data_IF_809586279745
#
_entry.id   IF_809586279745
#
_cell.length_a   1.000
_cell.length_b   1.000
_cell.length_c   1.000
_cell.angle_alpha   90.00
_cell.angle_beta   90.00
_cell.angle_gamma   90.00
#
_symmetry.space_group_name_H-M   'P 1'
#
loop_
_entity.id
_entity.type
_entity.pdbx_description
1 polymer ?
#
# COMPACT_ATOMS: atom_id res chain seq x y z
N UNK A 1 -22.77 -29.72 26.41
CA UNK A 1 -21.60 -28.82 25.97
C UNK A 1 -22.84 -27.19 26.02
N UNK A 2 -21.85 -26.89 26.46
CA UNK A 2 -22.31 -25.00 27.21
C UNK A 2 -21.17 -24.28 26.38
N UNK A 3 -21.94 -23.17 26.27
CA UNK A 3 -21.06 -21.84 25.42
C UNK A 3 -20.12 -21.55 25.98
N UNK A 4 -19.80 -21.78 27.73
CA UNK A 4 -17.90 -21.87 28.08
C UNK A 4 -16.98 -23.06 26.88
N UNK A 5 -17.74 -23.86 26.88
CA UNK A 5 -16.65 -25.17 26.15
C UNK A 5 -16.36 -25.02 24.39
N UNK A 6 -17.88 -24.02 24.39
CA UNK A 6 -17.35 -23.73 22.88
C UNK A 6 -16.16 -22.97 22.44
N UNK A 7 -16.43 -21.56 23.88
CA UNK A 7 -15.95 -20.75 23.42
C UNK A 7 -14.18 -20.79 23.64
N UNK A 8 -14.43 -21.73 24.62
CA UNK A 8 -13.34 -22.00 24.98
C UNK A 8 -12.36 -22.87 23.71
N UNK A 9 -12.74 -23.50 23.20
CA UNK A 9 -12.46 -24.18 22.28
C UNK A 9 -12.17 -23.45 20.72
N UNK A 10 -12.80 -22.48 20.62
CA UNK A 10 -12.71 -21.49 19.35
C UNK A 10 -11.16 -20.23 19.73
N UNK A 11 -10.87 -19.99 21.52
CA UNK A 11 -10.24 -19.27 21.56
C UNK A 11 -8.61 -20.09 21.31
N UNK A 12 -8.70 -21.24 21.30
CA UNK A 12 -7.47 -22.39 21.03
C UNK A 12 -7.43 -22.43 19.24
N UNK A 13 -8.65 -22.28 18.80
CA UNK A 13 -8.31 -22.97 17.64
C UNK A 13 -9.91 -22.57 17.11
N UNK A 14 -9.69 -20.74 16.20
CA UNK A 14 -10.54 -20.34 15.69
C UNK A 14 -11.69 -21.06 14.20
N UNK A 15 -10.82 -22.17 13.96
CA UNK A 15 -11.60 -22.70 12.90
C UNK A 15 -12.67 -23.87 13.92
N UNK A 16 -12.42 -23.85 14.93
CA UNK A 16 -13.87 -24.31 15.63
C UNK A 16 -15.22 -24.21 15.74
N UNK A 17 -15.22 -22.81 15.49
CA UNK A 17 -16.31 -22.19 15.27
C UNK A 17 -17.40 -23.31 14.01
N UNK A 18 -16.68 -23.68 13.06
CA UNK A 18 -17.44 -24.84 12.21
C UNK A 18 -18.47 -26.02 12.78
N UNK A 19 -18.26 -26.22 14.14
CA UNK A 19 -18.45 -27.19 15.24
C UNK A 19 -19.40 -26.85 15.80
N UNK A 20 -20.05 -25.38 16.03
CA UNK A 20 -20.64 -24.89 16.80
C UNK A 20 -21.93 -24.82 16.16
N UNK A 21 -23.37 -25.58 16.70
CA UNK A 21 -24.08 -25.61 16.42
C UNK A 21 -24.77 -23.72 15.96
N UNK A 22 -25.40 -23.25 14.70
CA UNK A 22 -25.28 -22.37 14.59
C UNK A 22 -26.65 -21.76 15.96
N UNK A 23 -27.41 -21.91 16.61
CA UNK A 23 -27.98 -21.94 17.99
C UNK A 23 -27.49 -20.95 18.86
N UNK A 24 -26.02 -21.65 19.07
CA UNK A 24 -25.49 -21.47 20.02
C UNK A 24 -24.37 -20.27 19.86
N UNK A 25 -24.24 -19.73 18.52
CA UNK A 25 -23.30 -19.00 17.94
C UNK A 25 -23.83 -17.81 18.57
N UNK A 26 -22.49 -17.41 18.95
CA UNK A 26 -22.46 -15.59 19.24
C UNK A 26 -21.63 -14.66 18.99
N UNK A 27 -22.07 -13.29 18.80
CA UNK A 27 -21.17 -12.39 18.36
C UNK A 27 -19.37 -12.59 19.01
N UNK A 28 -19.74 -12.61 20.32
CA UNK A 28 -18.24 -12.91 20.99
C UNK A 28 -17.64 -14.66 20.39
N UNK A 29 -18.36 -15.28 20.08
CA UNK A 29 -17.62 -16.73 19.46
C UNK A 29 -17.21 -16.10 17.80
N UNK A 30 -18.00 -15.27 17.13
CA UNK A 30 -17.24 -14.89 16.14
C UNK A 30 -16.06 -13.77 16.10
N UNK A 31 -16.22 -13.27 16.60
CA UNK A 31 -14.66 -12.32 17.23
C UNK A 31 -13.64 -12.99 17.45
N UNK A 32 -13.63 -13.82 18.41
CA UNK A 32 -12.24 -14.82 18.88
C UNK A 32 -12.20 -15.54 18.00
N UNK A 33 -12.54 -16.32 17.17
CA UNK A 33 -12.52 -17.03 16.31
C UNK A 33 -11.82 -16.42 15.21
N UNK A 34 -12.04 -15.24 14.58
CA UNK A 34 -11.36 -13.91 13.88
C UNK A 34 -10.40 -14.06 14.17
N UNK A 35 -9.98 -12.97 15.96
CA UNK A 35 -8.72 -12.59 16.07
C UNK A 35 -7.78 -13.81 16.47
N UNK A 36 -8.61 -15.36 16.80
CA UNK A 36 -7.65 -16.80 16.46
C UNK A 36 -6.91 -16.82 15.08
N UNK A 37 -7.93 -17.10 13.83
CA UNK A 37 -7.43 -17.17 12.77
C UNK A 37 -8.87 -16.27 12.05
N UNK A 38 -8.04 -15.59 11.25
CA UNK A 38 -8.88 -14.68 10.27
C UNK A 38 -9.90 -15.93 9.37
N UNK A 39 -9.47 -16.90 8.89
CA UNK A 39 -9.70 -17.78 8.05
C UNK A 39 -11.15 -18.25 8.43
N UNK A 40 -11.09 -18.37 10.11
CA UNK A 40 -12.64 -18.86 10.62
C UNK A 40 -13.89 -17.85 10.17
N UNK A 41 -13.62 -16.70 9.69
CA UNK A 41 -14.75 -16.02 8.85
C UNK A 41 -15.59 -16.89 8.13
N UNK A 42 -15.36 -17.52 7.51
CA UNK A 42 -16.09 -18.39 6.32
C UNK A 42 -17.13 -18.93 7.27
N UNK A 43 -16.92 -19.37 8.85
CA UNK A 43 -17.94 -19.95 9.29
C UNK A 43 -19.00 -18.99 10.10
N UNK A 44 -18.56 -17.79 9.90
CA UNK A 44 -19.70 -16.83 10.46
C UNK A 44 -21.15 -16.72 9.95
N UNK A 45 -22.17 -16.69 10.89
CA UNK A 45 -23.58 -16.55 10.22
C UNK A 45 -23.76 -15.56 9.92
N UNK A 46 -23.95 -15.41 8.75
CA UNK A 46 -24.00 -14.09 8.09
C UNK A 46 -25.06 -13.08 8.62
N UNK A 47 -26.50 -13.63 9.64
CA UNK A 47 -26.94 -12.81 10.70
C UNK A 47 -25.79 -11.53 11.99
N UNK A 48 -24.45 -12.71 12.07
CA UNK A 48 -23.37 -11.59 12.92
C UNK A 48 -22.44 -10.81 12.09
N UNK A 49 -22.70 -10.77 11.21
CA UNK A 49 -21.53 -9.67 10.02
C UNK A 49 -22.07 -9.09 10.22
N UNK A 50 -21.06 -7.97 11.13
CA UNK A 50 -21.38 -6.80 11.58
C UNK A 50 -20.57 -5.68 10.73
N UNK A 51 -20.54 -4.21 10.46
CA UNK A 51 -19.49 -3.46 10.04
C UNK A 51 -18.22 -3.57 11.18
N UNK A 52 -18.31 -3.58 12.54
CA UNK A 52 -17.66 -3.83 13.57
C UNK A 52 -16.74 -5.23 13.27
N UNK A 53 -17.31 -6.55 13.03
CA UNK A 53 -16.76 -7.43 12.78
C UNK A 53 -16.14 -7.46 11.75
N UNK A 54 -16.28 -7.03 10.53
CA UNK A 54 -15.66 -6.91 9.45
C UNK A 54 -14.58 -5.93 9.53
N UNK A 55 -14.51 -4.77 10.14
CA UNK A 55 -13.56 -4.00 10.54
C UNK A 55 -12.21 -4.84 11.66
N UNK A 56 -12.55 -5.70 12.46
CA UNK A 56 -12.12 -6.41 13.20
C UNK A 56 -11.44 -7.10 11.88
N UNK A 57 -11.95 -7.97 11.41
CA UNK A 57 -11.50 -9.36 10.91
C UNK A 57 -10.24 -8.70 9.86
N UNK A 58 -10.72 -7.84 8.83
CA UNK A 58 -9.40 -7.18 8.23
C UNK A 58 -8.24 -6.62 8.69
N UNK A 59 -8.23 -6.25 10.46
CA UNK A 59 -7.47 -6.34 11.11
C UNK A 59 -6.27 -7.50 11.32
N UNK A 60 -7.07 -8.80 11.18
CA UNK A 60 -6.04 -9.52 11.68
C UNK A 60 -5.73 -10.76 10.64
N UNK A 61 -6.55 -10.56 9.41
CA UNK A 61 -6.19 -11.20 8.00
C UNK A 61 -6.82 -10.70 6.71
N UNK A 62 -6.80 -10.47 5.95
CA UNK A 62 -6.41 -9.68 4.64
C UNK A 62 -7.41 -10.57 3.68
N UNK A 63 -6.86 -12.03 4.04
CA UNK A 63 -7.82 -13.27 3.37
C UNK A 63 -9.38 -12.97 4.30
N UNK A 64 -9.56 -12.53 4.24
CA UNK A 64 -10.82 -12.06 4.79
C UNK A 64 -11.71 -12.10 4.05
N UNK A 65 -11.76 -11.10 3.17
CA UNK A 65 -11.84 -10.80 1.83
C UNK A 65 -12.65 -12.17 0.64
N UNK A 66 -12.07 -13.12 1.16
CA UNK A 66 -12.51 -14.22 0.29
C UNK A 66 -13.68 -15.08 1.18
N UNK A 67 -14.21 -14.36 1.95
CA UNK A 67 -15.39 -15.13 2.63
C UNK A 67 -15.92 -13.96 2.76
N UNK A 68 -16.21 -13.14 2.90
CA UNK A 68 -17.03 -11.69 3.29
C UNK A 68 -18.33 -11.42 2.17
N UNK A 69 -19.61 -11.88 1.98
CA UNK A 69 -20.29 -11.60 1.07
C UNK A 69 -20.42 -10.07 0.37
N UNK A 70 -20.53 -10.42 -0.82
CA UNK A 70 -20.36 -9.12 -1.71
C UNK A 70 -21.43 -7.70 -1.22
N UNK A 71 -22.64 -8.25 -0.14
CA UNK A 71 -23.85 -7.29 -0.09
C UNK A 71 -23.15 -6.61 1.06
N UNK A 72 -21.82 -7.30 1.92
CA UNK A 72 -21.16 -6.49 2.70
C UNK A 72 -20.19 -5.84 2.43
N UNK A 73 -19.46 -5.62 1.47
CA UNK A 73 -18.44 -5.13 0.62
C UNK A 73 -18.71 -3.66 0.29
N UNK A 74 -18.91 -2.55 0.85
CA UNK A 74 -19.14 -1.24 0.40
C UNK A 74 -18.08 -0.46 0.48
N UNK A 75 -17.88 0.44 -0.64
CA UNK A 75 -16.92 1.83 -0.57
C UNK A 75 -16.79 2.16 0.98
N UNK A 76 -18.12 2.76 1.86
CA UNK A 76 -17.81 2.99 3.00
C UNK A 76 -16.82 1.69 3.76
N UNK A 77 -17.49 0.62 4.06
CA UNK A 77 -16.21 -0.15 4.10
C UNK A 77 -14.75 -0.33 4.39
N UNK A 78 -14.67 0.10 3.08
CA UNK A 78 -12.95 -0.25 2.46
C UNK A 78 -12.65 1.00 3.41
N UNK A 79 -13.49 2.22 2.69
CA UNK A 79 -12.67 3.41 3.08
C UNK A 79 -12.63 3.39 4.96
N UNK A 80 -13.06 2.70 5.47
CA UNK A 80 -12.88 2.68 6.88
C UNK A 80 -11.34 1.87 7.17
N UNK A 81 -11.68 0.51 6.29
CA UNK A 81 -10.45 -0.21 6.41
C UNK A 81 -9.01 0.25 5.86
N UNK A 82 -9.03 1.07 4.64
CA UNK A 82 -8.25 1.83 4.43
C UNK A 82 -7.09 2.86 5.49
N UNK A 83 -8.47 3.23 5.77
CA UNK A 83 -7.67 4.46 7.15
C UNK A 83 -7.10 3.38 8.09
N UNK A 84 -7.41 2.56 8.21
CA UNK A 84 -6.69 1.89 9.48
C UNK A 84 -5.51 0.87 9.03
N UNK A 85 -5.37 0.43 7.89
CA UNK A 85 -4.12 -0.26 7.07
C UNK A 85 -4.70 0.40 5.54
N UNK A 86 -3.96 0.95 5.13
CA UNK A 86 -3.49 1.54 3.33
C UNK A 86 -3.24 0.18 2.42
N UNK A 87 -2.32 -0.81 3.29
CA UNK A 87 -1.93 -1.17 2.50
C UNK A 87 -3.05 -3.20 1.67
N UNK A 88 -4.16 -2.38 2.41
CA UNK A 88 -5.26 -3.57 2.40
C UNK A 88 -5.64 -3.39 0.63
N UNK A 89 -5.67 -2.47 0.06
CA UNK A 89 -5.59 -1.75 -1.57
C UNK A 89 -5.21 -3.14 -2.35
N UNK A 90 -4.15 -4.03 -2.24
CA UNK A 90 -3.60 -4.80 -2.71
C UNK A 90 -4.20 -5.74 -2.82
N UNK A 91 -4.91 -5.98 -1.72
CA UNK A 91 -5.84 -7.31 -1.94
C UNK A 91 -7.49 -6.84 -2.48
N UNK A 92 -7.99 -5.95 -2.17
CA UNK A 92 -9.30 -5.15 -2.66
C UNK A 92 -9.36 -5.73 -4.14
N UNK A 93 -10.55 -6.71 -4.65
CA UNK A 93 -10.98 -6.55 -6.05
C UNK A 93 -10.76 -5.33 -6.82
N UNK A 94 -10.67 -5.68 -8.15
CA UNK A 94 -10.52 -4.40 -8.71
C UNK A 94 -11.84 -3.16 -9.23
N UNK A 95 -12.60 -4.44 -9.30
CA UNK A 95 -13.94 -3.96 -9.13
C UNK A 95 -14.58 -2.79 -7.75
N UNK A 96 -13.74 -2.81 -6.88
CA UNK A 96 -14.82 -1.97 -5.79
C UNK A 96 -13.44 -1.12 -5.12
N UNK A 97 -12.49 -1.20 -6.26
CA UNK A 97 -11.30 0.39 -5.92
C UNK A 97 -12.02 1.31 -6.77
N UNK A 98 -11.83 2.37 -5.62
CA UNK A 98 -12.05 3.54 -6.30
C UNK A 98 -11.60 4.73 -6.33
N UNK A 99 -11.68 6.03 -7.32
CA UNK A 99 -10.59 6.86 -7.08
C UNK A 99 -10.64 7.52 -5.78
N UNK A 100 -11.56 7.54 -4.92
CA UNK A 100 -11.35 8.11 -3.42
C UNK A 100 -9.99 7.83 -2.43
N UNK A 101 -10.93 6.07 -2.77
CA UNK A 101 -9.85 5.02 -1.80
C UNK A 101 -8.54 4.95 -2.45
N UNK A 102 -7.90 5.58 -3.57
CA UNK A 102 -6.31 5.66 -3.87
C UNK A 102 -5.89 6.86 -3.72
N UNK A 103 -6.32 7.97 -3.28
CA UNK A 103 -6.38 9.41 -2.69
C UNK A 103 -5.90 9.28 -1.80
N UNK A 104 -6.70 8.99 -0.81
CA UNK A 104 -6.83 8.79 0.68
C UNK A 104 -5.84 7.41 1.15
N UNK A 105 -5.40 6.38 0.35
CA UNK A 105 -3.63 5.75 0.63
C UNK A 105 -2.81 6.39 0.53
N UNK A 106 -3.00 6.96 -0.67
CA UNK A 106 -1.65 7.73 -1.33
C UNK A 106 -1.77 8.72 -0.11
N UNK A 107 -2.08 9.53 0.41
CA UNK A 107 -2.19 10.36 1.81
C UNK A 107 -1.44 9.90 2.84
N UNK A 108 -1.37 8.57 3.12
CA UNK A 108 -1.21 7.94 4.19
C UNK A 108 0.17 7.22 4.31
N UNK A 109 -0.16 6.33 3.39
CA UNK A 109 1.50 5.70 2.73
C UNK A 109 1.75 5.99 1.28
N UNK A 110 3.10 6.25 1.09
CA UNK A 110 3.77 6.69 -0.40
C UNK A 110 3.56 5.32 -1.15
N UNK A 111 4.16 4.45 -0.57
CA UNK A 111 4.35 2.74 -1.16
C UNK A 111 2.91 2.40 -1.35
N UNK A 112 1.68 2.98 -1.29
CA UNK A 112 0.90 1.86 -2.05
C UNK A 112 0.11 2.68 -3.67
N UNK A 113 1.12 3.44 -4.17
CA UNK A 113 1.31 4.18 -5.45
C UNK A 113 1.69 2.75 -6.41
N UNK A 114 2.29 1.02 -5.94
CA UNK A 114 2.51 0.57 -6.88
C UNK A 114 1.27 -0.54 -6.68
N UNK A 115 0.45 -0.37 -5.70
CA UNK A 115 -1.01 -0.94 -5.90
C UNK A 115 -2.04 -0.67 -6.28
N UNK A 116 -2.12 0.93 -6.82
CA UNK A 116 -3.32 1.72 -7.03
C UNK A 116 -3.37 0.76 -9.06
N UNK A 117 -4.42 0.77 -9.42
CA UNK A 117 -4.56 0.68 -10.77
C UNK A 117 -4.37 1.44 -11.39
N UNK A 118 -3.91 1.46 -12.66
CA UNK A 118 -3.24 2.18 -13.56
C UNK A 118 -4.74 3.69 -14.25
N UNK A 119 -5.65 2.83 -13.67
CA UNK A 119 -7.21 3.74 -14.88
C UNK A 119 -6.93 4.79 -13.46
N UNK A 120 -6.63 4.45 -12.16
CA UNK A 120 -7.25 5.15 -10.96
C UNK A 120 -5.72 6.45 -10.82
N UNK A 121 -4.59 6.16 -11.26
CA UNK A 121 -3.63 6.99 -11.36
C UNK A 121 -3.63 8.17 -11.77
N UNK A 122 -3.09 9.48 -11.03
CA UNK A 122 -2.90 10.55 -11.04
C UNK A 122 -1.90 11.27 -10.96
N UNK A 123 -1.27 11.95 -11.79
CA UNK A 123 -0.29 12.95 -11.68
C UNK A 123 0.28 13.14 -10.21
N UNK A 124 -1.31 13.98 -9.87
CA UNK A 124 -1.79 14.58 -8.35
C UNK A 124 -1.07 13.30 -7.31
N UNK A 125 -1.44 12.56 -7.34
CA UNK A 125 -1.06 10.91 -6.34
C UNK A 125 0.45 11.00 -6.76
N UNK A 126 1.00 10.74 -7.96
CA UNK A 126 1.90 10.38 -7.85
C UNK A 126 3.12 11.61 -7.40
N UNK A 127 3.00 12.95 -7.48
CA UNK A 127 3.60 14.16 -6.88
C UNK A 127 3.25 14.06 -5.74
N UNK A 128 2.27 13.58 -4.79
CA UNK A 128 2.01 13.58 -3.26
C UNK A 128 3.01 12.52 -2.88
N UNK A 129 3.43 11.41 -3.28
CA UNK A 129 4.36 9.74 -3.31
C UNK A 129 5.23 10.40 -3.51
N UNK A 130 5.66 10.85 -4.67
CA UNK A 130 7.63 11.10 -4.48
C UNK A 130 7.99 12.34 -4.02
N UNK A 131 6.80 13.23 -3.17
CA UNK A 131 7.25 14.25 -1.93
C UNK A 131 7.36 13.96 -1.02
N UNK A 132 6.91 12.59 -0.28
CA UNK A 132 6.74 11.97 0.82
C UNK A 132 8.21 11.19 0.94
N UNK A 133 8.50 10.74 -0.35
CA UNK A 133 9.98 9.63 -0.18
C UNK A 133 10.27 9.74 -2.15
N UNK A 134 11.30 10.08 -2.21
CA UNK A 134 11.84 10.18 -3.73
C UNK A 134 11.95 8.81 -4.24
N UNK A 135 12.11 7.55 -3.29
CA UNK A 135 12.15 6.50 -3.96
C UNK A 135 10.95 5.85 -4.81
N UNK A 136 10.17 6.36 -4.47
CA UNK A 136 8.71 5.80 -4.96
C UNK A 136 8.54 6.62 -6.26
N UNK A 137 9.28 7.60 -6.92
CA UNK A 137 9.50 7.82 -8.49
C UNK A 137 9.62 5.99 -9.35
N UNK A 138 10.15 5.17 -8.96
CA UNK A 138 10.06 3.79 -9.30
C UNK A 138 9.27 3.31 -9.88
N UNK A 139 7.69 3.42 -8.83
CA UNK A 139 6.49 3.04 -9.01
C UNK A 139 5.17 4.20 -10.00
N UNK A 140 6.21 5.33 -10.30
CA UNK A 140 5.49 6.33 -11.22
C UNK A 140 5.55 6.10 -12.95
N UNK A 141 4.67 6.17 -13.34
CA UNK A 141 4.14 5.37 -14.86
C UNK A 141 5.10 6.83 -15.50
N UNK A 142 6.11 6.34 -17.21
CA UNK A 142 6.63 7.27 -17.31
C UNK A 142 6.17 8.88 -18.17
N UNK A 143 4.30 8.21 -18.16
CA UNK A 143 3.62 9.00 -18.48
C UNK A 143 3.18 10.46 -18.22
N UNK A 144 3.39 9.90 -16.72
CA UNK A 144 2.89 11.16 -15.47
C UNK A 144 4.17 11.80 -14.16
N UNK A 145 5.42 11.41 -14.88
CA UNK A 145 6.77 11.34 -14.43
C UNK A 145 7.06 13.04 -15.03
N UNK A 146 6.82 13.85 -14.02
CA UNK A 146 7.90 15.48 -14.71
C UNK A 146 8.98 15.78 -13.90
N UNK A 147 9.59 16.92 -14.82
CA UNK A 147 10.98 17.39 -14.03
C UNK A 147 11.01 17.84 -12.83
N UNK A 148 9.87 18.24 -12.15
CA UNK A 148 9.74 18.72 -10.85
C UNK A 148 9.75 16.81 -9.98
N UNK A 149 8.88 16.27 -10.21
CA UNK A 149 8.62 14.55 -9.62
C UNK A 149 10.61 14.35 -9.49
N UNK A 150 11.24 14.56 -10.77
CA UNK A 150 12.89 13.83 -11.02
C UNK A 150 13.43 14.55 -10.26
N UNK A 151 13.35 15.65 -10.30
CA UNK A 151 14.64 16.83 -8.97
C UNK A 151 14.44 16.54 -7.76
N UNK A 152 12.84 16.15 -7.43
CA UNK A 152 12.32 15.85 -6.01
C UNK A 152 12.91 14.49 -5.60
N UNK A 153 12.83 13.69 -6.42
CA UNK A 153 13.60 11.96 -5.71
C UNK A 153 14.63 12.24 -6.11
N UNK A 154 16.06 13.40 -6.66
CA UNK A 154 17.32 13.04 -6.70
C UNK A 154 17.85 13.95 -5.94
N UNK A 155 17.05 15.25 -4.89
CA UNK A 155 17.07 15.78 -3.81
C UNK A 155 16.92 15.04 -3.06
N UNK A 156 16.06 13.75 -2.37
CA UNK A 156 15.63 12.99 -1.33
C UNK A 156 17.11 12.17 -1.46
N UNK A 157 17.04 11.51 -2.42
CA UNK A 157 18.24 10.69 -2.85
C UNK A 157 19.19 10.49 -3.95
N UNK A 158 20.54 10.88 -4.41
CA UNK A 158 21.42 11.57 -5.69
C UNK A 158 21.09 9.49 -6.61
N UNK A 159 20.93 8.38 -5.67
CA UNK A 159 20.62 7.37 -6.79
C UNK A 159 19.65 7.18 -7.39
N UNK A 160 18.59 7.83 -6.82
CA UNK A 160 16.92 7.99 -7.48
C UNK A 160 17.20 8.26 -8.81
N UNK A 161 18.31 8.86 -9.34
CA UNK A 161 18.51 9.01 -11.13
C UNK A 161 18.24 7.63 -11.70
N UNK A 162 18.57 6.53 -10.96
CA UNK A 162 18.51 5.27 -11.77
C UNK A 162 16.97 5.08 -12.53
N UNK A 163 15.93 5.66 -11.35
CA UNK A 163 14.84 5.66 -12.05
C UNK A 163 13.91 6.93 -12.69
N UNK A 164 15.03 8.05 -13.07
CA UNK A 164 14.32 8.58 -14.09
C UNK A 164 14.75 8.56 -15.17
N UNK A 165 13.41 8.81 -16.35
CA UNK A 165 13.45 8.24 -18.16
C UNK A 165 14.73 8.76 -18.93
N UNK A 166 15.24 8.31 -19.36
CA UNK A 166 16.16 9.49 -20.47
C UNK A 166 15.96 10.08 -20.81
N UNK A 167 14.84 10.99 -20.83
CA UNK A 167 14.09 11.56 -21.95
C UNK A 167 14.13 13.28 -21.07
N UNK A 168 14.06 13.01 -19.71
CA UNK A 168 13.76 13.65 -18.50
C UNK A 168 15.46 14.13 -17.95
N UNK A 169 16.41 13.29 -18.46
CA UNK A 169 17.71 13.85 -17.92
C UNK A 169 18.41 14.28 -18.17
N UNK A 170 18.50 15.91 -17.42
CA UNK A 170 19.64 16.99 -17.57
C UNK A 170 20.87 17.05 -16.85
N UNK A 171 21.76 17.34 -17.37
CA UNK A 171 23.19 18.23 -17.13
C UNK A 171 22.70 18.98 -15.49
N UNK A 172 22.10 19.47 -15.39
CA UNK A 172 21.43 19.90 -14.00
C UNK A 172 21.33 18.95 -13.04
N UNK A 173 19.92 18.22 -13.34
CA UNK A 173 19.62 17.12 -12.92
C UNK A 173 20.61 15.98 -12.12
N UNK A 174 21.55 15.79 -13.41
CA UNK A 174 22.44 14.47 -12.88
C UNK A 174 23.42 15.31 -12.15
N UNK A 175 23.97 16.75 -12.02
CA UNK A 175 25.02 17.37 -11.18
C UNK A 175 24.29 17.17 -9.13
N UNK A 176 22.78 17.43 -9.44
CA UNK A 176 21.87 18.44 -8.52
C UNK A 176 22.46 16.14 -7.74
N UNK A 177 22.03 15.67 -8.29
CA UNK A 177 21.86 13.84 -8.30
C UNK A 177 23.18 13.61 -7.48
N UNK A 178 24.47 14.10 -7.89
CA UNK A 178 25.68 13.69 -7.50
C UNK A 178 26.07 14.46 -6.51
N UNK A 179 25.51 15.78 -6.29
CA UNK A 179 26.23 16.51 -5.27
C UNK A 179 25.33 15.31 -3.69
N UNK A 180 24.15 14.77 -4.28
CA UNK A 180 23.40 14.57 -3.17
C UNK A 180 24.17 13.15 -2.64
N UNK A 181 24.11 12.61 -4.01
CA UNK A 181 24.88 10.77 -3.66
C UNK A 181 25.74 10.68 -4.98
N UNK A 182 27.13 10.93 -4.50
CA UNK A 182 28.46 10.68 -5.58
C UNK A 182 27.94 9.12 -6.15
N UNK A 183 27.50 7.65 -5.72
CA UNK A 183 26.81 6.85 -6.14
C UNK A 183 26.47 7.00 -7.29
N UNK A 184 25.48 8.23 -7.74
CA UNK A 184 25.01 8.65 -8.39
C UNK A 184 25.46 8.99 -9.91
N UNK A 185 27.09 8.99 -10.05
CA UNK A 185 27.38 8.83 -11.32
C UNK A 185 27.25 7.86 -12.05
N UNK A 186 27.31 5.96 -11.45
CA UNK A 186 27.17 5.41 -11.96
C UNK A 186 26.17 5.39 -13.10
N UNK A 187 24.83 6.59 -12.83
CA UNK A 187 23.98 6.24 -13.94
C UNK A 187 23.24 7.36 -14.41
N UNK A 188 25.08 8.48 -14.49
CA UNK A 188 24.91 9.41 -15.38
C UNK A 188 25.16 9.03 -16.89
N UNK A 189 24.25 9.27 -17.93
CA UNK A 189 24.61 9.07 -19.24
C UNK A 189 25.83 9.41 -19.53
N UNK A 190 26.31 8.78 -20.81
CA UNK A 190 27.72 9.12 -20.80
C UNK A 190 27.97 10.45 -21.43
N UNK A 191 26.85 11.37 -21.86
CA UNK A 191 27.27 12.80 -22.62
C UNK A 191 27.36 13.81 -21.55
N UNK A 192 26.93 13.71 -20.41
CA UNK A 192 27.27 14.63 -18.99
C UNK A 192 28.44 14.03 -18.52
N UNK A 193 28.83 13.42 -18.54
CA UNK A 193 29.52 11.98 -17.29
C UNK A 193 31.14 13.41 -17.60
N UNK A 194 31.64 13.79 -18.61
CA UNK A 194 33.21 14.00 -18.50
C UNK A 194 32.53 15.83 -17.99
N UNK A 195 31.50 16.49 -18.57
CA UNK A 195 31.53 17.84 -17.87
C UNK A 195 31.28 18.07 -16.67
N UNK A 196 30.62 16.76 -16.16
CA UNK A 196 30.01 16.64 -14.67
C UNK A 196 31.48 16.10 -13.48
N UNK A 197 32.53 15.48 -13.96
CA UNK A 197 33.50 15.08 -13.38
C UNK A 197 34.69 16.61 -13.38
N UNK A 198 34.39 17.29 -14.38
CA UNK A 198 35.43 18.38 -14.79
C UNK A 198 34.92 19.31 -13.37
N UNK A 199 33.40 19.72 -13.38
CA UNK A 199 33.03 20.67 -12.41
C UNK A 199 33.27 19.70 -10.96
N UNK A 200 32.86 18.52 -10.29
CA UNK A 200 33.56 18.09 -9.15
C UNK A 200 34.88 18.22 -8.68
N UNK A 201 36.01 18.09 -9.96
CA UNK A 201 37.30 18.28 -9.60
C UNK A 201 37.60 19.90 -9.35
N UNK A 202 36.97 20.79 -9.69
CA UNK A 202 36.91 22.05 -9.65
C UNK A 202 36.49 22.69 -8.42
N UNK A 203 35.38 22.19 -7.75
CA UNK A 203 34.56 22.04 -6.59
C UNK A 203 35.85 21.58 -4.95
N UNK A 204 36.92 21.14 -5.61
CA UNK A 204 37.86 20.51 -4.41
C UNK A 204 39.11 21.57 -4.15
N UNK A 205 39.70 22.19 -5.05
CA UNK A 205 40.63 23.00 -5.25
C UNK A 205 40.52 24.67 -4.98
#
# INVERSE_FOLDING_TARGET
MTEEMFLSAIVNDGEALYYVPEKYITEEMCLEAIKNRGTAFKHVPEKFITEELLLNAFEYDERTLEYVPEEFLTEEIFLKIIKNDERILKYIPKEFITEEMCLKAVKENEYVLEYIPEEFLTEEMCLLAVMENGFTLRYVPEEFMTEEMCLLAVEDCGSNLLHVPRELMTEELCLEAIKNNRYALKFVPEEFRNKIECEIANQKS
#
